data_IF_847739252890
#
_entry.id   IF_847739252890
#
_cell.length_a   1.000
_cell.length_b   1.000
_cell.length_c   1.000
_cell.angle_alpha   90.00
_cell.angle_beta   90.00
_cell.angle_gamma   90.00
#
_symmetry.space_group_name_H-M   'P 1'
#
loop_
_entity.id
_entity.type
_entity.pdbx_description
1 polymer ?
#
# COMPACT_ATOMS: atom_id res chain seq x y z
N UNK A 1 9.05 -14.65 7.65
CA UNK A 1 9.73 -13.74 7.30
C UNK A 1 9.67 -11.85 8.17
N UNK A 2 9.22 -12.20 9.37
CA UNK A 2 9.25 -10.74 9.71
C UNK A 2 10.17 -10.22 10.41
N UNK A 3 11.67 -10.53 9.76
CA UNK A 3 12.68 -9.57 10.81
C UNK A 3 12.66 -8.73 10.38
N UNK A 4 12.52 -7.41 11.40
CA UNK A 4 13.03 -6.38 11.60
C UNK A 4 14.16 -5.79 11.40
N UNK A 5 15.07 -5.62 10.68
CA UNK A 5 16.09 -4.70 10.17
C UNK A 5 16.35 -3.24 10.69
N UNK A 6 17.54 -3.04 11.51
CA UNK A 6 17.43 -1.44 11.74
C UNK A 6 18.51 -1.07 10.48
N UNK A 7 17.85 0.25 9.80
CA UNK A 7 17.77 0.86 8.39
C UNK A 7 18.70 2.09 9.50
N UNK A 8 19.51 2.69 8.91
CA UNK A 8 19.95 4.24 9.25
C UNK A 8 18.95 5.27 8.11
N UNK A 9 18.40 5.97 8.62
CA UNK A 9 17.60 7.24 7.55
C UNK A 9 19.27 8.26 6.78
N UNK A 10 19.31 8.10 5.84
CA UNK A 10 20.55 8.58 4.87
C UNK A 10 19.85 9.86 4.58
N UNK A 11 18.81 10.40 4.26
CA UNK A 11 18.12 11.55 3.75
C UNK A 11 16.75 11.79 4.36
N UNK A 12 16.26 13.18 4.62
CA UNK A 12 15.22 13.51 4.83
C UNK A 12 14.74 14.53 3.71
N UNK A 13 13.84 14.70 2.54
CA UNK A 13 13.51 15.68 1.97
C UNK A 13 11.86 16.27 2.25
N UNK A 14 11.80 17.51 2.51
CA UNK A 14 10.24 17.92 2.57
C UNK A 14 9.91 17.83 1.13
N UNK A 15 8.90 17.71 0.70
CA UNK A 15 7.96 16.94 -0.25
C UNK A 15 6.63 18.44 -0.10
N UNK A 16 6.34 18.62 0.39
CA UNK A 16 5.23 19.85 1.30
C UNK A 16 5.34 19.67 3.00
N UNK A 17 4.73 20.95 2.93
CA UNK A 17 4.64 21.46 4.61
C UNK A 17 4.38 20.52 5.23
N UNK A 18 3.52 19.50 5.01
CA UNK A 18 2.66 18.24 6.10
C UNK A 18 3.39 16.81 5.38
N UNK A 19 4.55 16.69 4.68
CA UNK A 19 5.14 15.57 3.51
C UNK A 19 6.66 15.72 3.80
N UNK A 20 7.49 14.38 4.10
CA UNK A 20 8.92 14.32 3.83
C UNK A 20 8.93 12.97 2.90
N UNK A 21 9.98 12.59 2.42
CA UNK A 21 10.34 11.65 1.98
C UNK A 21 11.61 11.13 2.67
N UNK A 22 11.46 10.00 3.15
CA UNK A 22 12.57 8.97 3.95
C UNK A 22 13.22 8.08 3.07
N UNK A 23 14.78 8.60 3.06
CA UNK A 23 15.43 7.33 2.03
C UNK A 23 16.48 7.01 3.05
N UNK A 24 16.34 5.68 3.20
CA UNK A 24 17.82 4.70 4.21
C UNK A 24 18.97 4.00 3.66
N UNK A 25 19.81 4.30 4.17
CA UNK A 25 21.01 3.93 3.96
C UNK A 25 21.00 2.31 4.06
N UNK A 26 20.90 1.47 2.98
CA UNK A 26 20.58 0.02 2.66
C UNK A 26 22.39 -0.82 3.15
N UNK A 27 22.61 -1.49 3.76
CA UNK A 27 24.17 -2.00 4.11
C UNK A 27 24.50 -3.29 2.64
N UNK A 28 25.24 -3.31 2.21
CA UNK A 28 25.86 -4.13 1.19
C UNK A 28 25.05 -5.74 1.54
N UNK A 29 25.24 -6.11 2.72
CA UNK A 29 24.85 -6.74 2.88
C UNK A 29 23.08 -7.58 3.39
N UNK A 30 22.58 -6.67 2.94
CA UNK A 30 20.70 -6.11 3.01
C UNK A 30 20.45 -5.99 1.94
N UNK A 31 21.76 -5.51 0.53
CA UNK A 31 20.95 -5.07 -0.83
C UNK A 31 19.88 -6.79 -0.94
N UNK A 32 19.99 -7.32 -1.26
CA UNK A 32 19.67 -8.32 -1.71
C UNK A 32 18.12 -8.65 -0.94
N UNK A 33 18.06 -8.33 0.29
CA UNK A 33 16.72 -8.57 1.64
C UNK A 33 15.92 -7.54 0.79
N UNK A 34 16.76 -6.15 0.87
CA UNK A 34 16.01 -4.59 -0.08
C UNK A 34 15.70 -4.56 -1.40
N UNK A 35 16.00 -5.82 -1.90
CA UNK A 35 15.61 -5.58 -2.82
C UNK A 35 14.16 -5.33 -3.19
N UNK A 36 13.33 -4.77 -4.35
CA UNK A 36 11.96 -4.98 -4.33
C UNK A 36 11.69 -4.36 -5.68
N UNK A 37 10.09 -4.99 -6.13
CA UNK A 37 9.62 -4.33 -7.31
C UNK A 37 9.15 -3.24 -6.77
N UNK A 38 8.86 -2.54 -8.00
CA UNK A 38 8.04 -1.27 -8.26
C UNK A 38 6.61 -1.28 -7.96
N UNK A 39 5.81 -0.66 -6.53
CA UNK A 39 4.77 -0.36 -6.13
C UNK A 39 4.51 -1.56 -4.99
N UNK A 40 5.46 -2.00 -4.33
CA UNK A 40 5.98 -2.56 -3.06
C UNK A 40 6.06 -1.73 -1.62
N UNK A 41 5.71 -2.39 -0.51
CA UNK A 41 6.28 -1.17 0.36
C UNK A 41 6.93 -1.68 1.76
N UNK A 42 7.38 -0.71 2.47
CA UNK A 42 8.51 -1.35 3.71
C UNK A 42 7.39 -0.86 4.92
N UNK A 43 7.41 -2.03 5.99
CA UNK A 43 7.22 -1.84 6.90
C UNK A 43 7.61 -1.09 7.66
N UNK A 44 7.74 0.27 8.46
CA UNK A 44 8.15 0.57 9.38
C UNK A 44 7.83 0.47 11.08
N UNK A 45 8.60 0.33 12.08
CA UNK A 45 8.71 0.29 12.78
C UNK A 45 9.70 1.14 13.89
N UNK A 46 8.96 1.63 15.36
CA UNK A 46 9.72 2.86 16.05
C UNK A 46 9.03 2.86 17.28
N UNK A 47 9.27 3.32 18.01
CA UNK A 47 9.32 3.49 19.62
C UNK A 47 9.41 4.63 20.13
N UNK A 48 7.54 5.36 19.72
CA UNK A 48 7.37 6.45 20.19
C UNK A 48 6.34 6.44 21.28
N UNK A 49 6.71 7.50 22.09
CA UNK A 49 6.02 7.55 23.63
C UNK A 49 6.23 6.03 24.29
N UNK A 50 6.80 5.40 24.34
CA UNK A 50 7.09 3.81 25.18
C UNK A 50 6.67 2.80 24.11
N UNK A 51 5.92 3.31 23.19
CA UNK A 51 5.09 2.08 22.37
C UNK A 51 5.57 1.78 21.42
N UNK A 52 5.95 0.33 20.86
CA UNK A 52 6.04 0.64 18.93
C UNK A 52 5.11 0.40 18.28
N UNK A 53 4.75 1.31 17.54
CA UNK A 53 3.91 1.57 16.23
C UNK A 53 4.64 1.44 15.25
N UNK A 54 4.10 0.72 14.16
CA UNK A 54 4.26 0.00 12.91
C UNK A 54 3.27 0.29 11.78
N UNK A 55 3.83 0.58 10.60
CA UNK A 55 3.22 0.92 9.68
C UNK A 55 3.95 0.84 8.31
N UNK A 56 2.63 0.47 7.45
CA UNK A 56 3.20 0.41 6.05
C UNK A 56 3.56 1.73 5.21
N UNK A 57 4.47 1.60 4.59
CA UNK A 57 4.28 2.57 3.48
C UNK A 57 4.94 2.56 2.19
N UNK A 58 4.37 3.03 1.18
CA UNK A 58 4.97 2.08 -0.25
C UNK A 58 6.00 2.94 -1.31
N UNK A 59 6.77 1.96 -1.04
CA UNK A 59 8.10 2.47 -1.60
C UNK A 59 7.84 3.73 -3.17
N UNK A 60 8.86 5.01 -2.56
CA UNK A 60 8.15 5.61 -3.80
C UNK A 60 9.65 6.04 -5.21
N UNK A 61 11.13 5.38 -4.51
CA UNK A 61 11.95 5.03 -5.77
C UNK A 61 11.83 4.13 -6.48
N UNK A 62 12.09 3.88 -7.63
CA UNK A 62 12.45 3.65 -9.08
C UNK A 62 13.54 2.61 -8.83
N UNK A 63 13.11 1.48 -9.14
CA UNK A 63 14.00 -0.23 -8.93
C UNK A 63 15.34 0.41 -9.25
N UNK A 64 15.33 1.30 -10.33
CA UNK A 64 17.05 1.19 -11.05
C UNK A 64 17.65 2.69 -10.43
N UNK A 65 17.15 2.78 -9.29
CA UNK A 65 17.78 4.36 -9.15
C UNK A 65 18.75 4.06 -7.67
N UNK A 66 18.62 2.76 -7.28
CA UNK A 66 19.82 2.22 -6.26
C UNK A 66 19.55 2.96 -5.08
N UNK A 67 18.45 3.19 -4.54
CA UNK A 67 17.81 3.99 -3.40
C UNK A 67 16.81 3.56 -2.88
N UNK A 68 16.40 3.34 -1.50
CA UNK A 68 15.75 2.92 -1.16
C UNK A 68 14.38 3.82 -0.36
N UNK A 69 13.65 4.54 -0.62
CA UNK A 69 12.92 5.46 -0.16
C UNK A 69 11.34 5.34 -0.17
N UNK A 70 10.75 5.63 0.90
CA UNK A 70 9.08 6.07 1.27
C UNK A 70 8.89 7.59 1.34
N UNK A 71 7.58 7.88 1.44
CA UNK A 71 7.20 9.16 1.56
C UNK A 71 5.98 9.21 2.73
N UNK A 72 6.02 10.02 3.77
CA UNK A 72 5.20 9.69 4.94
C UNK A 72 4.33 11.85 5.01
N UNK A 73 2.97 11.04 4.72
CA UNK A 73 2.39 12.49 4.82
C UNK A 73 2.03 12.57 6.03
N UNK A 74 1.79 13.67 6.65
CA UNK A 74 1.11 13.62 8.54
C UNK A 74 -0.13 13.88 8.69
N UNK A 75 -0.73 12.53 8.96
CA UNK A 75 -2.34 12.55 9.17
C UNK A 75 -2.92 12.95 10.80
N UNK A 76 -3.82 13.57 10.87
CA UNK A 76 -4.30 14.07 11.96
C UNK A 76 -4.10 13.40 12.86
N UNK A 77 -3.53 13.32 14.01
CA UNK A 77 -4.30 12.59 15.19
C UNK A 77 -2.69 10.87 14.89
N UNK A 78 -2.05 10.99 13.90
CA UNK A 78 -1.53 10.36 13.71
C UNK A 78 0.48 10.04 13.97
N UNK A 79 0.33 9.03 15.21
CA UNK A 79 1.68 9.05 16.10
C UNK A 79 3.12 8.96 14.84
N UNK A 80 2.95 8.05 14.21
CA UNK A 80 3.94 7.37 13.48
C UNK A 80 4.27 8.96 12.68
N UNK A 81 3.50 9.15 11.79
CA UNK A 81 3.49 10.19 10.55
C UNK A 81 3.91 11.51 11.65
N UNK A 82 3.45 12.01 12.46
CA UNK A 82 3.42 12.97 13.14
C UNK A 82 5.06 13.06 13.65
N UNK A 83 5.71 11.95 14.09
CA UNK A 83 6.72 11.54 14.60
C UNK A 83 7.83 11.54 13.25
N UNK A 84 7.23 11.12 11.93
CA UNK A 84 8.54 11.03 10.79
C UNK A 84 8.24 12.57 10.49
N UNK A 85 7.54 13.33 9.99
CA UNK A 85 7.31 14.58 9.80
C UNK A 85 7.41 15.79 10.77
N UNK A 86 7.96 15.46 12.34
CA UNK A 86 8.14 16.39 13.00
C UNK A 86 9.86 16.13 13.80
N UNK A 87 10.17 15.13 14.17
CA UNK A 87 11.10 14.26 14.52
C UNK A 87 12.41 13.34 14.36
N UNK A 88 11.87 12.93 13.35
CA UNK A 88 12.82 12.11 12.57
C UNK A 88 14.00 13.24 11.95
N UNK A 89 15.32 12.28 11.97
CA UNK A 89 16.14 13.19 11.32
C UNK A 89 17.15 12.63 10.42
N UNK A 90 18.16 12.68 9.69
CA UNK A 90 19.43 11.80 9.23
C UNK A 90 19.89 11.99 10.12
N UNK A 91 20.57 10.67 9.90
CA UNK A 91 21.17 9.61 10.84
C UNK A 91 20.59 8.62 11.91
N UNK A 92 19.21 9.11 12.17
CA UNK A 92 18.31 8.25 13.22
C UNK A 92 18.25 6.55 12.77
N UNK A 93 17.81 5.76 13.14
CA UNK A 93 17.88 4.29 12.98
C UNK A 93 16.33 4.25 12.97
N UNK A 94 15.88 3.44 12.28
CA UNK A 94 14.32 2.60 12.30
C UNK A 94 14.58 1.32 12.24
N UNK A 95 13.64 0.72 12.62
CA UNK A 95 13.63 -0.52 12.15
C UNK A 95 12.52 -1.19 11.13
N UNK A 96 12.57 -1.73 10.07
CA UNK A 96 12.30 -2.31 8.71
C UNK A 96 11.73 -3.38 8.40
N UNK A 97 10.78 -3.68 7.99
CA UNK A 97 10.80 -5.31 7.25
C UNK A 97 11.03 -4.88 6.13
N UNK A 98 11.25 -6.08 5.46
CA UNK A 98 11.74 -6.15 3.67
C UNK A 98 10.57 -5.92 3.16
N UNK A 99 10.73 -5.34 1.99
CA UNK A 99 9.92 -5.11 0.62
C UNK A 99 8.97 -5.89 0.73
N UNK A 100 7.40 -5.95 0.70
CA UNK A 100 6.64 -6.92 0.37
C UNK A 100 5.06 -6.09 -0.29
N UNK A 101 4.08 -7.16 -0.78
CA UNK A 101 3.12 -6.18 -1.41
C UNK A 101 2.76 -6.70 -2.50
N UNK A 102 1.40 -7.15 -3.24
CA UNK A 102 0.78 -7.43 -4.38
C UNK A 102 0.65 -6.84 -5.30
N UNK A 103 0.67 -5.31 -4.97
CA UNK A 103 0.29 -3.97 -5.62
C UNK A 103 1.29 -3.59 -7.03
N UNK A 104 2.05 -4.42 -7.67
CA UNK A 104 3.36 -4.40 -8.61
C UNK A 104 3.32 -4.37 -10.12
N UNK A 105 4.37 -3.76 -10.52
CA UNK A 105 4.51 -3.31 -11.96
C UNK A 105 4.94 -4.90 -12.28
N UNK A 106 4.31 -5.76 -13.06
CA UNK A 106 5.26 -6.41 -13.91
C UNK A 106 5.38 -6.08 -15.54
N UNK A 107 6.84 -5.79 -16.25
CA UNK A 107 6.60 -5.63 -17.39
C UNK A 107 6.60 -6.70 -18.32
N UNK A 108 7.10 -8.01 -17.97
CA UNK A 108 6.98 -9.07 -18.93
C UNK A 108 6.18 -9.80 -19.04
N UNK A 109 5.10 -9.57 -18.31
CA UNK A 109 4.27 -10.34 -18.72
C UNK A 109 3.15 -9.94 -20.09
N UNK A 110 2.78 -8.66 -20.14
CA UNK A 110 1.83 -8.46 -21.64
C UNK A 110 2.51 -7.90 -22.54
N UNK A 111 4.10 -8.09 -22.83
CA UNK A 111 4.94 -7.11 -23.54
C UNK A 111 4.79 -5.77 -22.85
N UNK A 112 5.79 -5.16 -24.14
CA UNK A 112 5.45 -3.44 -24.05
C UNK A 112 3.85 -2.71 -24.24
N UNK A 113 3.17 -3.39 -23.40
CA UNK A 113 2.11 -2.83 -23.08
C UNK A 113 2.17 -1.15 -22.77
N UNK A 114 1.33 -0.09 -22.74
CA UNK A 114 1.01 1.22 -22.11
C UNK A 114 0.13 1.38 -20.60
N UNK A 115 0.68 1.85 -19.91
CA UNK A 115 -0.21 1.62 -18.35
C UNK A 115 -0.62 3.49 -17.97
N UNK A 116 -1.94 2.95 -17.68
CA UNK A 116 -2.52 4.14 -16.91
C UNK A 116 -2.35 4.23 -15.50
N UNK A 117 -1.76 5.33 -15.02
CA UNK A 117 -1.04 5.32 -13.09
C UNK A 117 -2.79 6.31 -12.81
N UNK A 118 -3.55 6.56 -12.00
CA UNK A 118 -4.42 6.85 -11.15
C UNK A 118 -4.37 7.13 -9.68
N UNK A 119 -4.16 8.29 -9.41
CA UNK A 119 -3.82 8.75 -7.99
C UNK A 119 -4.37 9.56 -7.35
N UNK A 120 -4.51 9.80 -6.08
CA UNK A 120 -4.99 11.44 -5.57
C UNK A 120 -4.22 10.94 -4.11
N UNK A 121 -3.68 12.49 -3.71
CA UNK A 121 -3.11 12.57 -2.27
C UNK A 121 -1.57 11.80 -2.16
N UNK A 122 -1.37 10.63 -0.71
CA UNK A 122 -0.27 9.89 -0.95
C UNK A 122 -0.16 8.80 -1.74
N UNK A 123 -1.45 8.63 -2.49
CA UNK A 123 -1.36 7.69 -3.27
C UNK A 123 -0.53 7.42 -4.57
N UNK A 124 -0.07 8.91 -4.21
CA UNK A 124 0.71 8.79 -5.46
C UNK A 124 2.28 7.92 -5.27
N UNK A 125 2.94 7.68 -3.96
CA UNK A 125 3.94 7.15 -3.67
C UNK A 125 4.40 5.48 -4.65
N UNK A 126 3.19 4.53 -4.27
CA UNK A 126 3.63 3.59 -5.56
C UNK A 126 3.26 3.70 -6.87
N UNK A 127 3.21 4.98 -7.55
CA UNK A 127 3.02 5.51 -8.57
C UNK A 127 4.12 5.75 -9.50
N UNK A 128 4.76 6.36 -8.27
CA UNK A 128 6.01 6.96 -8.51
C UNK A 128 7.12 5.70 -8.43
N UNK A 129 7.26 4.91 -7.68
CA UNK A 129 8.23 3.60 -7.86
C UNK A 129 7.83 3.34 -9.51
N UNK A 130 6.44 2.55 -9.57
CA UNK A 130 5.87 2.33 -11.19
C UNK A 130 6.03 3.24 -12.32
N UNK A 131 6.08 4.63 -11.99
CA UNK A 131 6.52 5.08 -13.31
C UNK A 131 8.21 5.53 -13.45
N UNK A 132 8.52 5.98 -12.59
CA UNK A 132 10.03 5.96 -12.67
C UNK A 132 10.62 4.58 -13.28
N UNK A 133 10.63 3.35 -12.60
CA UNK A 133 10.81 1.66 -13.20
C UNK A 133 10.26 1.81 -14.26
N UNK A 134 9.07 1.77 -14.59
CA UNK A 134 8.81 2.13 -15.93
C UNK A 134 9.33 2.81 -17.71
N UNK A 135 9.30 4.01 -16.80
CA UNK A 135 10.06 4.96 -17.87
C UNK A 135 11.67 4.46 -18.22
N UNK A 136 12.12 3.96 -16.81
CA UNK A 136 13.93 3.85 -17.35
C UNK A 136 13.74 2.64 -17.64
N UNK A 137 13.10 1.76 -17.29
CA UNK A 137 13.48 0.29 -17.49
C UNK A 137 12.90 -0.09 -19.04
N UNK A 138 12.01 0.40 -19.67
CA UNK A 138 10.72 -0.26 -21.06
C UNK A 138 10.90 1.34 -21.84
N UNK A 139 10.24 0.97 -22.84
CA UNK A 139 10.02 1.09 -24.15
C UNK A 139 8.06 2.36 -23.85
N UNK A 140 7.62 1.78 -23.15
CA UNK A 140 6.09 2.02 -22.80
C UNK A 140 5.66 3.13 -22.51
N UNK A 141 4.66 3.49 -22.78
CA UNK A 141 4.13 5.17 -22.36
C UNK A 141 3.23 5.13 -21.10
N UNK A 142 3.44 5.96 -20.27
CA UNK A 142 2.71 5.87 -19.21
C UNK A 142 1.66 7.42 -18.89
N UNK A 143 0.39 6.70 -18.91
CA UNK A 143 -0.62 8.08 -18.98
C UNK A 143 -0.90 8.28 -17.24
N UNK A 144 -0.45 9.23 -16.61
CA UNK A 144 -0.87 9.35 -14.59
C UNK A 144 -1.35 10.29 -14.98
N UNK A 145 -2.90 9.98 -14.34
CA UNK A 145 -3.93 11.17 -13.64
C UNK A 145 -3.89 11.41 -12.25
N UNK A 146 -3.33 12.12 -11.78
CA UNK A 146 -2.81 12.67 -10.00
C UNK A 146 -3.83 13.81 -9.87
N UNK A 147 -4.84 13.75 -8.95
CA UNK A 147 -5.95 14.37 -8.03
C UNK A 147 -5.32 14.67 -6.99
N UNK A 148 -5.43 15.99 -6.35
CA UNK A 148 -5.05 16.63 -5.00
C UNK A 148 -6.30 17.64 -4.71
N UNK A 149 -5.71 18.92 -3.25
CA UNK A 149 -6.66 19.99 -3.37
C UNK A 149 -6.14 21.08 -4.11
N UNK A 150 -4.68 21.30 -4.24
CA UNK A 150 -4.02 22.52 -4.34
C UNK A 150 -2.55 22.25 -5.62
N UNK A 151 -1.77 22.83 -5.73
CA UNK A 151 -0.69 22.02 -6.49
C UNK A 151 0.43 21.90 -4.99
N UNK A 152 0.14 22.95 -4.20
CA UNK A 152 1.12 22.96 -3.08
C UNK A 152 1.12 21.68 -1.86
N UNK A 153 0.06 21.02 -2.16
CA UNK A 153 -0.41 20.18 -1.58
C UNK A 153 0.31 18.90 -2.47
N UNK A 154 0.72 19.12 -3.57
CA UNK A 154 1.10 17.83 -4.49
C UNK A 154 2.38 17.44 -4.17
N UNK A 155 2.45 16.27 -3.46
CA UNK A 155 3.74 15.71 -3.61
C UNK A 155 4.31 15.23 -4.51
N UNK A 156 5.32 14.92 -4.37
CA UNK A 156 6.45 15.08 -5.96
C UNK A 156 6.51 15.88 -7.11
N UNK A 157 5.63 16.88 -6.27
CA UNK A 157 5.30 18.10 -8.23
C UNK A 157 6.20 17.83 -9.11
N UNK A 158 8.15 18.54 -8.43
CA UNK A 158 8.56 19.20 -8.87
C UNK A 158 9.51 17.55 -10.00
N UNK A 159 9.31 16.85 -8.84
CA UNK A 159 9.74 15.22 -9.48
C UNK A 159 8.88 15.17 -10.75
N UNK A 160 7.73 14.71 -10.85
CA UNK A 160 6.22 14.77 -11.74
C UNK A 160 7.07 15.52 -12.76
N UNK A 161 7.06 16.75 -13.37
CA UNK A 161 7.33 17.81 -14.04
C UNK A 161 8.79 17.45 -14.33
N UNK A 162 10.35 16.77 -13.65
CA UNK A 162 11.26 17.08 -14.47
C UNK A 162 11.03 15.63 -14.95
N UNK A 163 10.32 14.56 -14.19
CA UNK A 163 10.45 12.94 -15.44
C UNK A 163 9.20 13.49 -16.62
N UNK A 164 8.43 13.99 -16.70
CA UNK A 164 7.30 14.77 -17.50
C UNK A 164 8.61 15.32 -18.93
N UNK A 165 9.49 16.53 -18.14
CA UNK A 165 10.47 16.99 -19.34
C UNK A 165 11.54 15.91 -19.48
N UNK A 166 12.24 14.95 -19.07
CA UNK A 166 12.87 13.70 -19.02
C UNK A 166 11.88 12.87 -20.48
N UNK A 167 11.03 12.83 -20.33
CA UNK A 167 10.31 11.78 -21.54
C UNK A 167 9.07 12.23 -22.38
N UNK A 168 9.50 13.42 -22.82
CA UNK A 168 8.43 14.14 -23.19
C UNK A 168 7.11 13.01 -24.34
N UNK A 169 7.49 12.45 -25.07
CA UNK A 169 6.83 11.34 -25.55
C UNK A 169 6.15 10.48 -24.77
N UNK A 170 6.24 9.82 -23.84
CA UNK A 170 6.08 8.52 -23.23
C UNK A 170 5.42 8.62 -22.00
N UNK A 171 5.81 10.33 -21.08
CA UNK A 171 5.20 10.04 -19.82
C UNK A 171 4.09 11.50 -20.02
N UNK A 172 3.14 11.06 -20.16
CA UNK A 172 2.10 12.22 -19.86
C UNK A 172 0.73 12.66 -18.48
N UNK A 173 1.22 13.30 -17.99
CA UNK A 173 0.78 13.44 -16.50
C UNK A 173 -0.65 14.82 -16.93
N UNK A 174 -1.81 14.73 -16.32
CA UNK A 174 -2.63 15.06 -15.65
C UNK A 174 -3.18 15.43 -14.36
N UNK A 175 -3.12 16.57 -13.86
CA UNK A 175 -3.52 16.88 -12.61
C UNK A 175 -4.88 17.33 -12.66
N UNK A 176 -5.52 17.03 -11.97
CA UNK A 176 -6.92 17.65 -11.01
C UNK A 176 -6.88 18.36 -9.73
N UNK A 177 -7.15 19.18 -9.85
CA UNK A 177 -7.29 20.11 -8.22
C UNK A 177 -8.52 20.43 -7.96
N UNK A 178 -9.33 19.94 -6.75
CA UNK A 178 -10.22 20.07 -6.18
C UNK A 178 -10.47 21.27 -5.53
N UNK A 179 -9.55 22.01 -5.05
CA UNK A 179 -10.20 23.45 -4.30
C UNK A 179 -9.38 24.22 -5.05
N UNK A 180 -8.09 24.61 -5.74
CA UNK A 180 -7.82 25.75 -6.65
C UNK A 180 -7.09 24.70 -7.28
N UNK A 181 -7.95 25.57 -8.26
CA UNK A 181 -7.56 25.30 -9.67
C UNK A 181 -6.51 26.05 -9.79
N UNK A 182 -5.25 25.15 -11.18
CA UNK A 182 -4.00 26.00 -11.56
C UNK A 182 -3.90 25.33 -13.16
N UNK A 183 -3.88 26.34 -13.60
CA UNK A 183 -3.30 25.99 -15.41
C UNK A 183 -4.50 25.74 -16.13
N UNK A 184 -4.19 24.89 -17.05
CA UNK A 184 -5.14 24.60 -17.64
C UNK A 184 -5.14 22.91 -17.37
N UNK A 185 -5.47 22.72 -15.86
CA UNK A 185 -5.32 21.61 -15.34
C UNK A 185 -7.35 20.70 -14.97
N UNK A 186 -7.22 19.68 -15.09
CA UNK A 186 -8.80 19.64 -14.59
C UNK A 186 -9.11 20.01 -13.30
N UNK A 187 -10.46 20.37 -13.33
CA UNK A 187 -11.05 21.18 -11.74
C UNK A 187 -11.64 19.89 -11.29
N UNK A 188 -11.57 20.02 -10.36
CA UNK A 188 -12.57 18.86 -9.28
C UNK A 188 -11.51 17.59 -9.04
N UNK A 189 -12.51 16.26 -8.51
CA UNK A 189 -12.22 15.15 -8.40
C UNK A 189 -11.81 14.73 -9.74
N UNK A 190 -11.04 13.53 -9.48
CA UNK A 190 -11.23 12.61 -11.26
C UNK A 190 -12.71 11.82 -10.83
N UNK A 191 -12.97 11.76 -12.06
CA UNK A 191 -14.59 11.51 -12.38
C UNK A 191 -14.34 10.79 -14.05
N UNK A 192 -15.57 10.56 -14.26
CA UNK A 192 -16.09 9.81 -15.29
C UNK A 192 -15.69 10.46 -16.73
N UNK A 193 -15.85 12.15 -16.29
CA UNK A 193 -15.79 12.68 -17.34
C UNK A 193 -14.30 12.78 -18.33
N UNK A 194 -13.57 13.04 -16.99
CA UNK A 194 -12.16 13.25 -16.74
C UNK A 194 -11.40 12.29 -17.59
N UNK A 195 -11.84 10.55 -16.92
CA UNK A 195 -11.72 9.01 -17.63
C UNK A 195 -12.13 8.70 -19.07
N UNK A 196 -12.96 9.53 -19.67
CA UNK A 196 -13.76 9.40 -20.90
C UNK A 196 -12.73 10.20 -21.62
N UNK A 197 -12.43 11.75 -21.52
CA UNK A 197 -12.01 12.31 -21.90
C UNK A 197 -10.43 11.90 -22.08
N UNK A 198 -9.53 11.52 -21.18
CA UNK A 198 -8.19 10.56 -20.95
C UNK A 198 -8.39 9.36 -21.81
N UNK A 199 -9.16 8.35 -22.41
CA UNK A 199 -9.74 7.36 -23.25
C UNK A 199 -9.57 7.86 -24.67
N UNK A 200 -10.49 8.74 -24.94
CA UNK A 200 -10.62 9.43 -26.48
C UNK A 200 -9.43 10.05 -26.64
N UNK A 201 -8.64 10.78 -25.68
CA UNK A 201 -7.28 11.47 -26.40
C UNK A 201 -6.12 10.61 -26.90
N UNK A 202 -6.26 9.34 -25.88
CA UNK A 202 -5.08 8.18 -25.93
C UNK A 202 -5.77 7.14 -26.41
N UNK A 203 -6.75 7.10 -27.46
CA UNK A 203 -7.29 5.77 -28.42
C UNK A 203 -6.44 5.37 -29.02
N UNK A 204 -5.16 5.56 -28.69
CA UNK A 204 -3.93 5.15 -29.90
C UNK A 204 -3.24 4.38 -29.38
N UNK A 205 -3.57 4.41 -27.69
CA UNK A 205 -2.41 3.93 -26.87
C UNK A 205 -2.50 2.30 -27.04
N UNK A 206 -1.39 1.46 -27.22
CA UNK A 206 -1.93 -0.28 -26.53
C UNK A 206 -1.96 -0.87 -24.95
N UNK A 207 -2.98 0.01 -24.34
CA UNK A 207 -3.37 0.01 -22.78
C UNK A 207 -3.23 -1.55 -22.72
N UNK A 208 -1.99 -1.80 -21.58
CA UNK A 208 -1.65 -3.13 -20.73
C UNK A 208 -2.45 -2.87 -19.64
N UNK A 209 -2.10 -2.25 -18.40
CA UNK A 209 -2.89 -2.23 -17.42
C UNK A 209 -3.27 -1.21 -16.65
N UNK A 210 -4.22 -0.86 -15.55
CA UNK A 210 -5.00 0.15 -14.87
C UNK A 210 -4.17 -0.17 -13.28
N UNK A 211 -3.45 1.41 -12.72
CA UNK A 211 -3.15 0.96 -11.19
C UNK A 211 -3.86 2.35 -10.71
N UNK A 212 -4.45 2.18 -9.63
CA UNK A 212 -5.37 3.32 -8.89
C UNK A 212 -4.96 2.96 -7.64
N UNK A 213 -4.48 3.78 -6.93
CA UNK A 213 -3.70 4.29 -5.71
C UNK A 213 -4.53 5.57 -5.33
N UNK A 214 -5.06 5.84 -3.79
CA UNK A 214 -5.32 6.91 -3.30
C UNK A 214 -6.89 6.59 -1.89
N UNK A 215 -7.63 7.86 -1.77
CA UNK A 215 -8.72 7.43 -0.88
C UNK A 215 -10.11 6.45 -1.61
N UNK A 216 -10.60 5.57 -0.55
CA UNK A 216 -11.21 4.39 -1.23
C UNK A 216 -12.34 4.51 -2.21
N UNK A 217 -12.88 5.96 -1.76
CA UNK A 217 -13.95 5.89 -2.44
C UNK A 217 -13.64 6.17 -3.71
N UNK A 218 -12.59 6.82 -4.46
CA UNK A 218 -12.11 7.32 -5.94
C UNK A 218 -11.50 5.83 -6.29
N UNK A 219 -10.36 4.95 -5.85
CA UNK A 219 -10.28 3.43 -5.84
C UNK A 219 -11.53 3.05 -6.57
N UNK A 220 -11.87 2.83 -5.62
CA UNK A 220 -13.54 1.53 -5.92
C UNK A 220 -14.17 2.51 -7.32
N UNK A 221 -14.64 3.83 -7.48
CA UNK A 221 -15.32 4.56 -8.42
C UNK A 221 -14.66 4.17 -9.87
N UNK A 222 -13.21 4.57 -9.61
CA UNK A 222 -12.26 4.07 -11.13
C UNK A 222 -12.31 2.62 -11.39
N UNK A 223 -12.26 1.76 -10.59
CA UNK A 223 -12.72 -0.09 -11.19
C UNK A 223 -13.42 -0.08 -11.65
N UNK A 224 -15.14 0.47 -11.19
CA UNK A 224 -15.82 0.26 -11.33
C UNK A 224 -15.93 0.85 -13.08
N UNK A 225 -15.41 2.15 -12.98
CA UNK A 225 -15.42 3.06 -14.64
C UNK A 225 -14.82 2.50 -14.94
N UNK A 226 -13.68 1.23 -15.14
CA UNK A 226 -12.77 0.73 -15.47
C UNK A 226 -13.42 -0.72 -16.44
N UNK A 227 -14.01 -1.21 -15.60
CA UNK A 227 -15.14 -2.42 -15.84
C UNK A 227 -16.36 -2.01 -16.33
N UNK A 228 -16.91 -1.32 -16.39
CA UNK A 228 -17.73 -0.62 -17.26
C UNK A 228 -17.74 -0.49 -18.93
N UNK A 229 -16.31 -0.22 -19.09
CA UNK A 229 -15.90 -0.28 -20.26
C UNK A 229 -14.99 -1.23 -20.74
N UNK A 230 -15.45 -2.15 -20.00
CA UNK A 230 -14.76 -3.84 -20.70
C UNK A 230 -13.75 -4.16 -20.43
N UNK A 231 -12.69 -3.40 -19.64
CA UNK A 231 -11.70 -4.00 -19.00
C UNK A 231 -11.77 -4.48 -17.87
N UNK A 232 -10.84 -6.15 -18.78
CA UNK A 232 -11.01 -6.86 -17.46
C UNK A 232 -10.55 -6.67 -16.11
N UNK A 233 -11.16 -7.69 -15.91
CA UNK A 233 -10.08 -7.22 -13.88
C UNK A 233 -8.83 -7.45 -13.49
N UNK A 234 -8.56 -8.17 -14.74
CA UNK A 234 -7.10 -8.70 -13.83
C UNK A 234 -6.02 -8.16 -15.13
N UNK A 235 -6.70 -6.79 -15.09
CA UNK A 235 -5.34 -5.26 -15.79
C UNK A 235 -5.59 -4.52 -15.02
N UNK A 236 -6.69 -4.25 -14.13
CA UNK A 236 -6.90 -3.78 -12.85
C UNK A 236 -6.17 -3.64 -11.34
N UNK A 237 -5.48 -2.86 -11.37
CA UNK A 237 -4.39 -3.26 -10.20
C UNK A 237 -4.67 -1.91 -8.87
N UNK A 238 -5.49 -2.54 -7.95
CA UNK A 238 -5.75 -1.27 -7.05
C UNK A 238 -5.03 -1.48 -5.76
N UNK A 239 -4.45 -0.12 -4.57
CA UNK A 239 -4.36 -0.09 -3.54
C UNK A 239 -5.09 0.78 -2.52
N UNK A 240 -5.41 0.56 -1.56
CA UNK A 240 -5.98 1.02 -0.37
C UNK A 240 -5.16 1.76 0.75
N UNK A 241 -4.97 2.80 1.27
CA UNK A 241 -4.00 3.05 2.90
C UNK A 241 -5.44 3.39 3.74
N UNK A 242 -6.19 3.37 3.33
CA UNK A 242 -7.10 3.61 4.09
C UNK A 242 -8.30 2.49 4.21
N UNK A 243 -8.94 2.08 5.15
CA UNK A 243 -9.66 0.69 5.33
C UNK A 243 -10.97 1.39 5.30
N UNK A 244 -11.92 1.34 4.57
CA UNK A 244 -13.61 1.11 4.47
C UNK A 244 -14.28 1.04 5.94
N UNK A 245 -15.07 1.36 6.29
CA UNK A 245 -15.82 1.00 7.87
C UNK A 245 -15.82 -0.46 7.80
N UNK A 246 -15.82 -1.00 9.30
CA UNK A 246 -16.21 -2.82 9.09
C UNK A 246 -17.27 -2.60 8.69
N UNK A 247 -17.90 -3.65 7.68
CA UNK A 247 -18.80 -3.96 7.13
C UNK A 247 -19.73 -5.54 8.34
N UNK A 248 -18.70 -5.63 9.49
CA UNK A 248 -19.46 -6.34 10.50
C UNK A 248 -18.94 -6.11 11.76
N UNK A 249 -19.37 -6.02 13.12
CA UNK A 249 -19.04 -5.74 14.08
C UNK A 249 -19.14 -7.13 14.98
N UNK A 250 -17.77 -8.26 15.12
CA UNK A 250 -17.88 -9.33 16.36
C UNK A 250 -17.19 -8.54 17.65
N UNK A 251 -16.96 -7.14 17.84
CA UNK A 251 -16.78 -6.98 19.27
C UNK A 251 -18.01 -7.49 20.47
N UNK A 252 -18.77 -7.95 20.04
CA UNK A 252 -19.88 -8.63 20.93
C UNK A 252 -19.95 -10.08 20.79
N UNK A 253 -19.46 -10.41 20.45
CA UNK A 253 -19.14 -11.79 20.58
C UNK A 253 -18.70 -12.76 22.14
N UNK A 254 -19.26 -13.40 22.09
CA UNK A 254 -19.07 -14.48 23.93
C UNK A 254 -18.54 -14.91 23.97
N UNK A 255 -17.73 -15.87 25.10
CA UNK A 255 -17.01 -16.76 25.67
C UNK A 255 -15.79 -16.71 24.83
N UNK A 256 -14.98 -17.71 25.33
CA UNK A 256 -13.45 -18.14 24.59
C UNK A 256 -12.96 -19.17 23.34
N UNK A 257 -11.92 -18.87 22.92
CA UNK A 257 -11.98 -20.10 21.49
C UNK A 257 -10.04 -20.52 22.21
N UNK A 258 -10.12 -21.64 21.86
CA UNK A 258 -8.91 -22.25 21.95
C UNK A 258 -8.13 -22.45 20.47
N UNK A 259 -7.23 -21.14 20.37
CA UNK A 259 -6.05 -20.55 19.20
C UNK A 259 -5.11 -21.90 19.49
N UNK A 260 -5.18 -22.46 18.15
CA UNK A 260 -3.59 -23.17 17.68
C UNK A 260 -2.91 -22.40 16.63
N UNK A 261 -1.93 -21.77 16.89
CA UNK A 261 -1.44 -21.06 16.33
C UNK A 261 -0.21 -21.77 15.53
N UNK A 262 -0.05 -21.41 14.54
CA UNK A 262 1.38 -22.22 13.18
C UNK A 262 1.92 -21.21 13.07
N UNK A 263 3.21 -20.87 13.71
CA UNK A 263 3.92 -19.29 13.40
C UNK A 263 5.88 -19.69 13.06
N UNK A 264 6.38 -19.45 12.09
CA UNK A 264 8.20 -20.10 12.03
C UNK A 264 8.22 -21.49 12.64
N UNK A 265 7.41 -22.08 11.97
CA UNK A 265 7.39 -23.66 11.76
C UNK A 265 7.47 -23.82 13.41
N UNK A 266 6.65 -22.82 14.31
CA UNK A 266 6.38 -23.91 16.12
C UNK A 266 5.08 -23.58 15.87
N UNK A 267 4.35 -24.43 16.95
CA UNK A 267 2.96 -24.64 17.27
C UNK A 267 2.70 -24.08 18.54
N UNK A 268 1.99 -23.41 18.95
CA UNK A 268 1.00 -22.52 20.25
C UNK A 268 -0.41 -22.93 20.40
N UNK A 269 -0.27 -23.20 21.46
CA UNK A 269 -1.94 -23.38 22.14
C UNK A 269 -2.36 -22.76 23.05
N UNK A 270 -3.26 -21.87 22.69
CA UNK A 270 -3.64 -20.82 23.97
C UNK A 270 -5.15 -20.19 24.29
N UNK A 271 -5.70 -19.80 24.70
CA UNK A 271 -7.13 -19.39 25.15
C UNK A 271 -7.31 -17.73 24.48
N UNK A 272 -8.14 -17.68 24.10
CA UNK A 272 -8.28 -15.86 24.15
C UNK A 272 -10.22 -16.00 24.19
N UNK A 273 -10.51 -14.65 24.06
CA UNK A 273 -11.67 -14.54 24.28
C UNK A 273 -12.35 -14.00 22.61
N UNK A 274 -13.71 -14.68 22.39
CA UNK A 274 -14.00 -14.60 20.80
C UNK A 274 -14.22 -12.74 20.31
N UNK A 275 -14.23 -11.96 21.20
CA UNK A 275 -14.53 -10.93 20.84
C UNK A 275 -13.22 -10.09 20.90
N UNK A 276 -12.11 -10.59 20.68
CA UNK A 276 -10.58 -10.08 19.93
C UNK A 276 -10.35 -10.47 18.53
N UNK A 277 -9.34 -10.21 17.93
CA UNK A 277 -9.11 -10.98 16.69
C UNK A 277 -7.58 -11.70 16.70
N UNK A 278 -7.94 -12.26 15.91
CA UNK A 278 -6.79 -13.56 16.15
C UNK A 278 -5.47 -12.97 16.28
N UNK A 279 -5.16 -12.06 15.37
CA UNK A 279 -4.08 -11.42 15.46
C UNK A 279 -3.68 -10.48 17.02
N UNK A 280 -4.66 -10.12 17.56
CA UNK A 280 -4.68 -9.48 18.78
C UNK A 280 -4.30 -10.39 19.36
N UNK A 281 -5.46 -11.68 19.66
CA UNK A 281 -4.62 -12.42 20.62
C UNK A 281 -3.45 -13.11 20.69
N UNK A 282 -2.58 -12.63 19.68
CA UNK A 282 -1.21 -14.08 19.38
C UNK A 282 -0.32 -13.07 20.02
N UNK A 283 -0.51 -11.59 19.72
CA UNK A 283 -0.23 -10.19 20.16
C UNK A 283 0.09 -10.17 21.04
N UNK A 284 -1.05 -10.43 22.03
CA UNK A 284 -1.06 -10.24 23.79
C UNK A 284 -0.28 -11.49 24.70
N UNK A 285 -0.04 -12.81 23.76
CA UNK A 285 0.89 -13.50 24.14
C UNK A 285 2.04 -13.67 24.07
N UNK A 286 2.69 -12.34 23.48
CA UNK A 286 4.29 -12.31 23.25
C UNK A 286 4.23 -13.05 21.87
N UNK A 287 3.64 -13.35 20.97
CA UNK A 287 3.72 -14.15 19.97
C UNK A 287 4.20 -13.08 19.03
N UNK A 288 5.28 -13.12 18.09
CA UNK A 288 5.06 -12.04 16.67
C UNK A 288 4.29 -12.50 15.47
N UNK A 289 3.60 -12.39 15.47
CA UNK A 289 2.50 -12.93 14.48
C UNK A 289 2.59 -11.76 13.50
N UNK A 290 2.56 -11.96 12.13
CA UNK A 290 2.68 -10.92 11.19
C UNK A 290 1.97 -9.84 11.06
N UNK A 291 2.52 -8.76 11.18
CA UNK A 291 1.32 -7.47 10.88
C UNK A 291 1.86 -5.85 10.29
N UNK A 292 1.24 -5.43 9.84
CA UNK A 292 1.74 -4.30 9.61
C UNK A 292 0.60 -2.76 9.03
N UNK A 293 -0.34 -2.64 8.52
CA UNK A 293 -1.53 -1.82 8.43
C UNK A 293 -2.31 -1.69 9.93
N UNK A 294 -2.90 -2.87 10.50
CA UNK A 294 -3.83 -3.75 11.43
C UNK A 294 -5.40 -3.08 10.88
N UNK A 295 -5.49 -2.69 9.60
CA UNK A 295 -7.18 -2.03 9.02
C UNK A 295 -7.39 -3.00 8.07
N UNK A 296 -7.06 -4.57 7.67
CA UNK A 296 -6.94 -5.15 6.65
C UNK A 296 -6.80 -4.65 5.06
N UNK A 297 -5.82 -4.08 4.93
CA UNK A 297 -5.49 -3.57 3.43
C UNK A 297 -4.01 -3.57 3.55
N UNK A 298 -3.11 -4.70 3.87
CA UNK A 298 -1.42 -4.75 3.41
C UNK A 298 -1.71 -6.16 3.35
N UNK A 299 -2.43 -6.61 3.39
CA UNK A 299 -2.06 -8.33 3.60
C UNK A 299 -1.09 -9.14 4.21
N UNK A 300 -0.30 -8.06 4.69
CA UNK A 300 0.32 -8.78 5.81
C UNK A 300 0.63 -9.57 6.88
N UNK A 301 -0.94 -9.67 7.16
CA UNK A 301 -1.34 -10.46 8.16
C UNK A 301 -2.27 -11.91 7.83
N UNK A 302 -2.34 -11.95 6.81
CA UNK A 302 -2.56 -13.13 5.87
C UNK A 302 -2.26 -14.93 6.43
N UNK A 303 -3.15 -15.28 7.04
CA UNK A 303 -3.29 -16.42 7.89
C UNK A 303 -4.07 -17.65 7.22
N UNK A 304 -4.01 -18.73 7.27
CA UNK A 304 -4.81 -20.29 6.53
C UNK A 304 -5.35 -20.42 7.90
N UNK A 305 -6.89 -21.05 8.18
CA UNK A 305 -7.43 -21.00 8.80
C UNK A 305 -7.13 -23.09 8.06
N UNK A 306 -6.79 -23.41 9.24
CA UNK A 306 -7.00 -25.03 9.04
C UNK A 306 -8.22 -26.17 9.56
N UNK A 307 -8.24 -25.96 10.54
CA UNK A 307 -9.85 -26.07 11.59
C UNK A 307 -10.56 -24.99 12.12
N UNK A 308 -11.73 -25.17 12.75
CA UNK A 308 -12.50 -24.50 12.87
C UNK A 308 -13.33 -23.42 11.65
N UNK A 309 -13.21 -22.40 12.48
CA UNK A 309 -14.38 -20.92 11.41
C UNK A 309 -13.63 -19.92 12.11
N UNK A 310 -13.64 -18.60 11.02
CA UNK A 310 -13.23 -17.36 11.39
C UNK A 310 -14.48 -16.28 10.49
N UNK A 311 -14.65 -15.40 10.74
CA UNK A 311 -14.92 -14.52 10.01
C UNK A 311 -14.17 -13.03 10.35
N UNK A 312 -13.83 -12.47 9.15
CA UNK A 312 -13.82 -11.17 9.01
C UNK A 312 -14.41 -9.87 8.96
N UNK A 313 -14.72 -8.75 9.95
CA UNK A 313 -15.21 -7.36 10.37
C UNK A 313 -15.11 -6.82 8.83
N UNK A 314 -13.73 -6.84 8.25
CA UNK A 314 -13.42 -6.63 6.80
C UNK A 314 -12.31 -7.49 5.92
N UNK A 315 -12.58 -7.34 4.53
CA UNK A 315 -11.58 -7.36 3.65
C UNK A 315 -11.50 -6.91 2.34
N UNK A 316 -10.34 -5.97 1.87
CA UNK A 316 -10.27 -5.37 1.78
C UNK A 316 -9.00 -5.85 0.38
N UNK A 317 -8.50 -6.62 0.60
CA UNK A 317 -7.29 -7.33 -0.13
C UNK A 317 -7.52 -8.84 -0.80
N UNK A 318 -8.12 -9.81 0.48
CA UNK A 318 -7.75 -11.17 -0.51
C UNK A 318 -9.28 -11.49 -0.93
N UNK A 319 -9.21 -11.83 -2.33
CA UNK A 319 -9.88 -12.48 -3.15
C UNK A 319 -10.77 -13.44 -2.76
N UNK A 320 -12.34 -13.43 -3.63
CA UNK A 320 -13.54 -14.43 -2.94
C UNK A 320 -12.69 -15.68 -2.99
N UNK A 321 -11.86 -16.32 -4.13
CA UNK A 321 -11.11 -17.26 -3.75
C UNK A 321 -9.98 -17.64 -2.87
N UNK A 322 -9.28 -17.11 -2.67
CA UNK A 322 -8.09 -17.13 -1.66
C UNK A 322 -9.22 -17.06 -0.04
N UNK A 323 -10.34 -16.67 0.08
CA UNK A 323 -11.25 -16.66 1.16
C UNK A 323 -12.28 -17.88 1.34
N UNK A 324 -12.62 -18.27 0.54
CA UNK A 324 -12.78 -19.83 -0.08
C UNK A 324 -11.80 -20.60 0.21
N UNK A 325 -10.77 -20.63 -0.25
CA UNK A 325 -9.64 -21.60 0.23
C UNK A 325 -9.00 -21.34 1.57
N UNK A 326 -9.81 -20.72 1.90
CA UNK A 326 -9.57 -20.54 4.10
C UNK A 326 -8.46 -19.49 4.60
N UNK A 327 -8.22 -18.24 3.76
CA UNK A 327 -7.43 -17.97 3.60
C UNK A 327 -7.81 -16.28 4.86
N UNK A 328 -7.28 -15.69 5.34
CA UNK A 328 -7.96 -14.83 6.61
C UNK A 328 -7.41 -13.70 6.49
N UNK A 329 -7.75 -12.14 7.05
CA UNK A 329 -6.80 -11.31 7.31
C UNK A 329 -6.77 -11.58 8.88
N UNK A 330 -5.80 -12.09 9.57
CA UNK A 330 -6.14 -12.08 10.91
C UNK A 330 -6.08 -10.89 11.69
N UNK A 331 -5.58 -9.79 11.13
CA UNK A 331 -6.20 -8.58 12.04
C UNK A 331 -7.85 -7.91 12.07
N UNK A 332 -8.07 -8.77 11.14
CA UNK A 332 -9.69 -8.25 10.83
C UNK A 332 -10.74 -9.64 11.10
N UNK A 333 -10.09 -10.62 11.77
CA UNK A 333 -10.47 -12.09 11.76
C UNK A 333 -11.27 -12.47 12.92
N UNK A 334 -12.53 -13.05 13.20
CA UNK A 334 -12.88 -13.39 15.17
C UNK A 334 -12.95 -14.94 15.14
N UNK A 335 -12.48 -15.78 15.61
CA UNK A 335 -13.30 -17.14 15.45
C UNK A 335 -14.64 -17.36 15.96
N UNK A 336 -15.47 -17.85 15.15
CA UNK A 336 -16.79 -18.41 15.36
C UNK A 336 -16.72 -19.26 16.12
N UNK A 337 -16.21 -20.66 16.21
CA UNK A 337 -15.86 -22.01 16.69
C UNK A 337 -15.01 -21.68 18.11
N UNK A 338 -15.22 -23.22 19.06
CA UNK A 338 -14.82 -22.78 20.50
C UNK A 338 -13.48 -22.97 20.47
N UNK A 339 -12.81 -24.03 18.75
CA UNK A 339 -11.78 -24.19 18.68
C UNK A 339 -11.28 -23.55 17.24
N UNK A 340 -9.63 -23.32 16.94
CA UNK A 340 -9.78 -22.29 15.69
C UNK A 340 -8.27 -22.98 15.39
N UNK A 341 -7.54 -23.06 14.13
CA UNK A 341 -6.20 -23.78 14.02
C UNK A 341 -6.12 -22.72 13.07
N UNK A 342 -4.92 -21.54 13.43
CA UNK A 342 -4.56 -20.92 12.09
C UNK A 342 -3.36 -21.10 12.03
N UNK A 343 -2.67 -21.22 10.89
CA UNK A 343 -1.23 -21.21 10.07
C UNK A 343 -0.93 -19.74 9.23
N UNK A 344 0.09 -19.05 9.99
CA UNK A 344 0.77 -18.00 9.22
C UNK A 344 1.75 -18.73 8.13
N UNK A 345 1.68 -18.12 6.85
CA UNK A 345 2.54 -18.64 5.68
C UNK A 345 3.64 -17.86 5.75
N UNK A 346 4.88 -18.38 5.61
CA UNK A 346 6.34 -17.61 5.89
C UNK A 346 6.73 -17.43 4.46
#
# INVERSE_FOLDING_TARGET
MNKLYELKVAKITHLTTSSVMITFEVPDLLRKVFSFEAGEYLTLQQTINGEKVRRAYSICSGVNEGELSVAVKRVPNGVFSSYATQELKEGDTIEVMPPMGSFVFFYDIFGNRDIMLFSAGSGVTPMMSIAKTALAMTQIKVVFVYGNKSKEETLFFDEIEALKAQYPERFKVHYAFSQEPWGDHYTGRINDKIVNDLFDKYKDFNWGRYYACGPTQLVKDLREMLLLRGIDKDRIFTELFEASPAEADYSQLQGNVEITLRLGGQTHTFESAKNQTLLSSALMRGYDAPYSCLNGVCSSCVAKVEEGEAKMAKNETLSEKEVADGYILSCQAYATTDKIKIKFEN
#
